data_IF_756949628541
#
_entry.id   IF_756949628541
#
_cell.length_a   1.000
_cell.length_b   1.000
_cell.length_c   1.000
_cell.angle_alpha   90.00
_cell.angle_beta   90.00
_cell.angle_gamma   90.00
#
_symmetry.space_group_name_H-M   'P 1'
#
loop_
_entity.id
_entity.type
_entity.pdbx_description
1 polymer ?
#
# COMPACT_ATOMS: atom_id res chain seq x y z
N UNK A 1 -56.20 -9.06 -0.77
CA UNK A 1 -54.57 -8.97 -0.28
C UNK A 1 -54.17 -8.00 0.32
N UNK A 2 -54.44 -7.15 1.66
CA UNK A 2 -54.19 -6.19 2.54
C UNK A 2 -52.82 -6.55 3.33
N UNK A 3 -52.15 -5.10 3.37
CA UNK A 3 -50.62 -5.86 4.64
C UNK A 3 -51.37 -5.04 5.76
N UNK A 4 -51.44 -6.29 7.00
CA UNK A 4 -51.67 -5.66 8.34
C UNK A 4 -50.44 -4.74 8.77
N UNK A 5 -51.22 -3.95 9.13
CA UNK A 5 -49.94 -3.13 10.18
C UNK A 5 -49.68 -3.70 11.84
N UNK A 6 -48.77 -4.01 11.88
CA UNK A 6 -48.06 -4.23 13.56
C UNK A 6 -47.68 -3.08 14.25
N UNK A 7 -48.38 -2.68 14.83
CA UNK A 7 -48.36 -1.55 15.72
C UNK A 7 -47.62 -1.75 16.98
N UNK A 8 -46.06 -1.34 17.30
CA UNK A 8 -45.62 -1.96 18.55
C UNK A 8 -45.39 -0.43 19.65
N UNK A 9 -46.30 -0.87 20.53
CA UNK A 9 -46.27 0.35 21.75
C UNK A 9 -45.00 0.17 22.42
N UNK A 10 -44.49 1.55 22.54
CA UNK A 10 -43.45 1.61 23.14
C UNK A 10 -43.17 1.89 24.72
N UNK A 11 -42.71 1.06 25.38
CA UNK A 11 -42.79 0.65 26.85
C UNK A 11 -41.33 1.65 26.98
N UNK A 12 -41.49 2.84 27.96
CA UNK A 12 -40.09 3.53 28.69
C UNK A 12 -39.54 2.95 29.50
N UNK A 13 -38.27 2.54 29.43
CA UNK A 13 -37.52 2.51 30.71
C UNK A 13 -36.29 3.63 31.21
N UNK A 14 -37.23 4.53 31.85
CA UNK A 14 -35.89 5.24 32.41
C UNK A 14 -34.60 4.76 33.22
N UNK A 15 -33.78 4.17 32.74
CA UNK A 15 -32.31 4.22 33.70
C UNK A 15 -31.45 5.20 33.34
N UNK A 16 -30.82 5.12 34.16
CA UNK A 16 -29.76 6.49 34.91
C UNK A 16 -29.00 6.75 33.53
N UNK A 17 -29.21 8.39 33.58
CA UNK A 17 -28.31 9.16 32.44
C UNK A 17 -26.51 8.81 32.95
N UNK A 18 -26.35 7.84 32.27
CA UNK A 18 -24.60 7.66 31.61
C UNK A 18 -24.85 8.22 30.52
N UNK A 19 -24.32 9.38 30.10
CA UNK A 19 -24.56 10.09 28.95
C UNK A 19 -22.66 9.57 28.78
N UNK A 20 -23.41 8.13 27.93
CA UNK A 20 -22.32 7.18 26.58
C UNK A 20 -21.76 8.45 25.60
N UNK A 21 -21.05 9.37 25.32
CA UNK A 21 -20.63 9.68 24.14
C UNK A 21 -20.68 8.93 23.15
N UNK A 22 -21.80 9.18 22.16
CA UNK A 22 -22.14 7.82 21.01
C UNK A 22 -20.38 8.64 19.88
N UNK A 23 -19.80 8.28 20.02
CA UNK A 23 -18.42 8.36 19.09
C UNK A 23 -19.42 8.11 17.80
N UNK A 24 -19.96 8.96 16.94
CA UNK A 24 -19.80 9.18 15.32
C UNK A 24 -18.61 8.93 14.81
N UNK A 25 -18.83 7.23 14.44
CA UNK A 25 -17.50 6.86 13.52
C UNK A 25 -17.78 7.70 12.24
N UNK A 26 -16.89 8.87 11.78
CA UNK A 26 -16.87 9.42 10.83
C UNK A 26 -16.55 8.38 9.71
N UNK A 27 -17.07 9.14 8.38
CA UNK A 27 -16.72 7.79 7.36
C UNK A 27 -15.14 8.27 7.18
N UNK A 28 -14.24 7.03 6.60
CA UNK A 28 -12.49 7.65 6.06
C UNK A 28 -12.57 8.96 5.21
N UNK A 29 -11.83 9.87 5.23
CA UNK A 29 -11.68 11.11 4.56
C UNK A 29 -11.05 10.62 3.21
N UNK A 30 -10.92 11.44 2.16
CA UNK A 30 -10.19 10.75 1.02
C UNK A 30 -9.42 10.58 1.27
N UNK A 31 -8.74 11.57 1.86
CA UNK A 31 -6.51 11.12 2.31
C UNK A 31 -6.40 10.02 3.12
N UNK A 32 -7.25 9.66 3.96
CA UNK A 32 -7.09 8.36 4.60
C UNK A 32 -7.51 7.05 3.40
N UNK A 33 -8.28 7.24 2.86
CA UNK A 33 -8.36 5.90 1.94
C UNK A 33 -7.12 6.30 1.02
N UNK A 34 -7.08 7.06 0.41
CA UNK A 34 -5.78 7.29 -0.19
C UNK A 34 -4.01 6.68 0.36
N UNK A 35 -4.20 7.38 1.45
CA UNK A 35 -2.90 6.56 2.29
C UNK A 35 -3.14 5.07 2.53
N UNK A 36 -4.52 4.48 2.93
CA UNK A 36 -4.48 3.13 3.09
C UNK A 36 -4.38 2.57 2.12
N UNK A 37 -4.65 2.90 0.73
CA UNK A 37 -4.49 1.95 -0.62
C UNK A 37 -3.11 2.20 -1.07
N UNK A 38 -2.14 3.22 -0.72
CA UNK A 38 -0.65 3.93 -0.66
C UNK A 38 0.18 2.47 0.08
N UNK A 39 -0.09 2.10 1.25
CA UNK A 39 0.40 1.24 2.39
C UNK A 39 -0.07 -0.17 1.44
N UNK A 40 -1.16 -0.30 1.20
CA UNK A 40 -1.60 -1.54 0.50
C UNK A 40 -0.40 -1.96 -1.02
N UNK A 41 -0.70 -1.28 -1.78
CA UNK A 41 -0.29 -1.11 -3.24
C UNK A 41 1.27 -1.39 -2.69
N UNK A 42 2.06 -0.41 -1.84
CA UNK A 42 3.47 0.02 -1.72
C UNK A 42 4.08 -1.38 -1.25
N UNK A 43 3.48 -2.34 0.06
CA UNK A 43 3.62 -4.13 0.37
C UNK A 43 3.64 -4.48 -0.64
N UNK A 44 2.65 -4.64 -1.42
CA UNK A 44 2.31 -5.67 -2.76
C UNK A 44 3.59 -5.15 -3.39
N UNK A 45 3.95 -4.50 -3.68
CA UNK A 45 5.21 -4.81 -4.74
C UNK A 45 6.61 -4.90 -3.97
N UNK A 46 6.59 -4.33 -2.68
CA UNK A 46 8.04 -4.69 -2.35
C UNK A 46 7.86 -6.06 -1.94
N UNK A 47 6.63 -6.67 -1.64
CA UNK A 47 7.02 -8.36 -1.86
C UNK A 47 7.30 -9.13 -2.53
N UNK A 48 6.42 -8.63 -4.30
CA UNK A 48 6.81 -9.14 -5.53
C UNK A 48 8.02 -9.06 -5.71
N UNK A 49 8.67 -7.81 -5.38
CA UNK A 49 10.14 -7.48 -5.43
C UNK A 49 11.09 -8.81 -4.89
N UNK A 50 10.75 -8.86 -3.40
CA UNK A 50 11.21 -9.69 -2.19
C UNK A 50 11.61 -11.28 -3.28
N UNK A 51 9.79 -11.55 -3.42
CA UNK A 51 9.81 -12.75 -3.84
C UNK A 51 10.50 -13.21 -5.36
N UNK A 52 11.21 -11.94 -6.34
CA UNK A 52 11.53 -11.88 -7.53
C UNK A 52 13.31 -11.92 -7.47
N UNK A 53 13.79 -11.23 -6.05
CA UNK A 53 15.17 -11.61 -5.94
C UNK A 53 15.30 -12.77 -5.29
N UNK A 54 14.46 -13.79 -4.26
CA UNK A 54 14.39 -14.57 -3.86
C UNK A 54 14.47 -15.67 -4.73
N UNK A 55 13.74 -16.09 -5.49
CA UNK A 55 13.35 -16.65 -6.69
C UNK A 55 13.86 -16.48 -8.38
N UNK A 56 14.82 -15.51 -8.48
CA UNK A 56 15.48 -14.43 -9.73
C UNK A 56 14.19 -14.75 -10.92
N UNK A 57 12.47 -14.62 -10.25
CA UNK A 57 11.69 -14.73 -11.38
C UNK A 57 10.90 -13.36 -11.23
N UNK A 58 11.69 -12.52 -12.02
CA UNK A 58 10.86 -10.94 -12.40
C UNK A 58 9.75 -11.15 -13.11
N UNK A 59 9.17 -12.26 -13.68
CA UNK A 59 7.96 -11.88 -14.86
C UNK A 59 6.74 -11.40 -13.57
N UNK A 60 6.42 -11.66 -12.50
CA UNK A 60 5.15 -11.85 -11.56
C UNK A 60 5.86 -9.94 -11.44
N UNK A 61 6.84 -9.36 -10.80
CA UNK A 61 6.89 -7.95 -10.82
C UNK A 61 6.55 -7.25 -11.96
N UNK A 62 7.32 -7.82 -13.07
CA UNK A 62 6.74 -7.07 -14.61
C UNK A 62 5.03 -7.46 -14.98
N UNK A 63 4.65 -7.95 -14.76
CA UNK A 63 3.18 -8.18 -15.52
C UNK A 63 2.11 -7.82 -14.37
N UNK A 64 2.13 -7.04 -13.04
CA UNK A 64 1.98 -6.60 -12.57
C UNK A 64 2.22 -4.94 -12.63
N UNK A 65 2.87 -4.82 -13.44
CA UNK A 65 3.18 -3.13 -14.18
C UNK A 65 2.05 -3.26 -15.31
N UNK A 66 2.04 -1.32 -15.46
CA UNK A 66 1.46 -0.86 -16.22
C UNK A 66 2.04 -1.16 -17.85
N UNK A 67 1.12 -1.25 -19.12
CA UNK A 67 1.95 -1.26 -20.14
C UNK A 67 3.24 -0.88 -20.59
N UNK A 68 3.22 0.39 -19.99
CA UNK A 68 4.43 1.84 -19.88
C UNK A 68 5.52 0.32 -19.29
N UNK A 69 5.33 0.41 -17.89
CA UNK A 69 6.31 -0.51 -17.15
C UNK A 69 7.06 -2.12 -17.68
N UNK A 70 5.80 -2.86 -18.69
CA UNK A 70 6.44 -3.98 -19.14
C UNK A 70 7.59 -3.56 -20.64
N UNK A 71 7.98 -2.10 -20.68
CA UNK A 71 9.08 -1.71 -21.35
C UNK A 71 10.59 -2.46 -21.22
N UNK A 72 10.42 -2.65 -19.54
CA UNK A 72 11.04 -3.51 -18.63
C UNK A 72 10.83 -5.29 -19.13
N UNK A 73 11.99 -5.99 -19.17
CA UNK A 73 12.05 -7.20 -19.34
C UNK A 73 12.80 -7.98 -18.17
N UNK A 74 12.18 -9.15 -17.87
CA UNK A 74 12.17 -9.53 -16.33
C UNK A 74 14.06 -9.75 -16.27
N UNK A 75 14.67 -9.58 -17.27
CA UNK A 75 16.25 -9.59 -16.97
C UNK A 75 16.74 -8.39 -16.88
N UNK A 76 15.94 -6.89 -17.62
CA UNK A 76 16.55 -5.90 -17.06
C UNK A 76 16.24 -5.75 -15.93
N UNK A 77 15.07 -6.08 -15.07
CA UNK A 77 14.67 -6.12 -13.37
C UNK A 77 15.64 -6.61 -13.27
N UNK A 78 15.90 -7.87 -13.01
CA UNK A 78 16.74 -8.66 -12.41
C UNK A 78 18.44 -8.13 -12.12
N UNK A 79 18.88 -6.80 -13.42
CA UNK A 79 20.01 -6.43 -13.34
C UNK A 79 19.68 -4.91 -12.19
N UNK A 80 18.47 -4.58 -12.25
CA UNK A 80 18.20 -3.62 -11.67
C UNK A 80 18.68 -3.43 -10.36
N UNK A 81 18.16 -4.41 -9.59
CA UNK A 81 17.85 -4.60 -8.55
C UNK A 81 18.39 -5.92 -8.10
N UNK A 82 19.18 -6.29 -8.46
CA UNK A 82 20.89 -7.21 -8.01
C UNK A 82 20.99 -6.89 -7.01
N UNK A 83 21.50 -5.42 -6.73
CA UNK A 83 21.94 -4.95 -5.54
C UNK A 83 21.44 -5.08 -4.06
N UNK A 84 20.06 -5.18 -4.32
CA UNK A 84 19.21 -5.46 -3.30
C UNK A 84 19.56 -6.96 -2.88
N UNK A 85 19.34 -7.89 -3.58
CA UNK A 85 19.42 -9.42 -3.67
C UNK A 85 21.27 -10.07 -3.27
N UNK A 86 22.10 -9.16 -3.80
CA UNK A 86 23.07 -9.42 -3.51
C UNK A 86 23.91 -8.81 -1.72
N UNK A 87 23.02 -7.92 -1.79
CA UNK A 87 22.76 -7.60 0.25
C UNK A 87 22.28 -8.30 1.16
N UNK A 88 20.94 -9.61 0.54
CA UNK A 88 20.39 -10.11 1.54
C UNK A 88 19.07 -9.36 1.55
N UNK A 89 18.77 -8.28 1.16
CA UNK A 89 17.64 -7.51 1.96
C UNK A 89 16.68 -8.22 2.09
N UNK A 90 15.97 -8.60 3.40
CA UNK A 90 14.11 -9.42 3.51
C UNK A 90 13.35 -8.35 3.53
N UNK A 91 12.69 -8.09 2.38
CA UNK A 91 11.59 -6.93 2.40
C UNK A 91 10.22 -7.76 2.73
N UNK A 92 10.20 -8.80 3.24
CA UNK A 92 8.96 -9.79 3.98
C UNK A 92 9.13 -9.11 5.46
N UNK A 93 9.50 -8.76 5.69
CA UNK A 93 9.83 -7.64 7.05
C UNK A 93 9.03 -6.47 7.40
N UNK A 94 9.16 -5.45 5.71
CA UNK A 94 7.86 -4.59 5.60
C UNK A 94 6.66 -4.50 5.49
N UNK A 95 6.20 -5.75 6.20
CA UNK A 95 4.74 -6.54 6.59
C UNK A 95 4.61 -6.37 8.29
N UNK A 96 6.13 -6.22 8.75
CA UNK A 96 5.82 -6.15 10.36
C UNK A 96 6.35 -4.93 11.13
N UNK A 97 6.57 -3.36 9.89
CA UNK A 97 7.11 -1.99 9.91
C UNK A 97 6.20 -1.31 9.58
N UNK A 98 6.77 -0.19 10.05
CA UNK A 98 5.32 1.14 10.05
C UNK A 98 5.92 1.53 8.20
N UNK A 99 5.29 1.92 7.22
CA UNK A 99 6.18 3.06 6.18
C UNK A 99 5.60 3.85 6.61
N UNK A 100 6.72 5.02 6.33
CA UNK A 100 6.50 6.17 6.29
C UNK A 100 6.94 7.08 5.21
N UNK A 101 5.58 7.72 4.56
CA UNK A 101 5.73 8.48 3.75
C UNK A 101 6.07 9.91 3.51
N UNK A 102 7.09 10.18 2.48
CA UNK A 102 7.12 11.50 2.68
C UNK A 102 7.73 12.29 1.40
N UNK A 103 6.91 12.76 0.14
CA UNK A 103 5.47 12.93 0.83
C UNK A 103 4.43 12.61 0.50
N UNK A 104 3.63 12.96 1.45
CA UNK A 104 2.36 12.32 1.64
C UNK A 104 1.87 11.37 -0.05
N UNK A 105 1.50 10.74 -0.01
CA UNK A 105 0.79 9.39 -1.05
C UNK A 105 -0.27 10.59 -1.63
N UNK A 106 -0.19 10.85 -2.99
CA UNK A 106 -0.59 12.20 -3.68
C UNK A 106 -1.03 11.55 -5.06
N UNK A 107 -2.15 11.42 -5.89
CA UNK A 107 -2.42 11.51 -7.36
C UNK A 107 -1.61 12.97 -7.81
N UNK A 108 -0.83 12.83 -8.80
CA UNK A 108 -0.25 13.58 -9.55
C UNK A 108 -1.15 14.46 -10.48
N UNK A 109 -1.06 15.63 -11.27
CA UNK A 109 -1.47 16.45 -12.60
C UNK A 109 -1.57 15.24 -13.91
N UNK A 110 -0.48 14.42 -13.83
CA UNK A 110 -1.12 13.03 -15.04
C UNK A 110 -1.52 12.12 -14.52
N UNK A 111 -2.21 12.01 -13.30
CA UNK A 111 -2.82 11.23 -12.97
C UNK A 111 -2.37 9.72 -12.43
N UNK A 112 -0.61 9.53 -11.96
CA UNK A 112 -0.41 9.08 -11.24
C UNK A 112 -0.82 9.06 -9.89
N UNK A 113 -0.69 7.94 -9.19
CA UNK A 113 -0.46 7.95 -7.55
C UNK A 113 1.31 8.04 -7.23
N UNK A 114 1.98 8.94 -6.95
CA UNK A 114 3.15 8.70 -6.03
C UNK A 114 3.32 8.22 -4.65
N UNK A 115 3.93 7.49 -4.70
CA UNK A 115 4.32 7.10 -3.26
C UNK A 115 5.64 7.35 -3.08
N UNK A 116 6.31 7.71 -1.81
CA UNK A 116 8.02 7.44 -2.04
C UNK A 116 8.14 7.65 -0.06
N UNK A 117 8.41 7.13 0.24
CA UNK A 117 9.17 7.12 1.56
C UNK A 117 9.90 6.31 1.91
N UNK A 118 10.36 5.52 3.05
CA UNK A 118 10.79 4.83 3.79
C UNK A 118 10.12 3.96 4.69
N UNK A 119 10.96 2.67 4.97
CA UNK A 119 11.03 1.77 6.12
C UNK A 119 12.21 1.48 6.88
N UNK A 120 12.39 0.88 8.18
CA UNK A 120 13.28 0.61 8.82
C UNK A 120 12.33 -1.23 9.20
N UNK A 121 14.77 -1.58 9.12
CA UNK A 121 14.54 -3.11 8.65
C UNK A 121 15.75 -3.30 9.72
N UNK A 122 15.39 -3.12 11.24
CA UNK A 122 16.38 -3.77 11.74
C UNK A 122 18.05 -2.65 11.61
N UNK A 123 19.33 -2.70 11.65
CA UNK A 123 20.16 -1.95 11.70
C UNK A 123 20.37 -1.28 9.66
N UNK A 124 19.19 -1.39 8.67
CA UNK A 124 19.06 -0.95 7.88
C UNK A 124 17.82 -0.05 7.34
N UNK A 125 17.63 0.55 6.73
CA UNK A 125 16.69 1.66 5.90
C UNK A 125 16.15 1.15 4.79
N UNK A 126 14.90 0.65 4.26
CA UNK A 126 14.68 0.69 2.86
C UNK A 126 14.27 1.93 2.46
N UNK A 127 14.61 2.63 1.26
CA UNK A 127 13.65 3.65 1.13
C UNK A 127 12.98 3.00 -0.37
N UNK A 128 12.09 3.40 -0.97
CA UNK A 128 11.68 3.83 -1.95
C UNK A 128 10.98 4.09 -2.49
N UNK A 129 10.69 4.82 -4.00
CA UNK A 129 9.55 5.68 -4.56
C UNK A 129 8.56 4.63 -5.83
N UNK A 130 7.43 4.76 -5.71
CA UNK A 130 6.87 3.79 -6.51
C UNK A 130 5.92 4.82 -7.29
N UNK A 131 5.47 5.16 -8.79
CA UNK A 131 4.35 5.53 -9.55
C UNK A 131 3.25 4.48 -9.88
N UNK A 132 2.14 4.72 -9.68
CA UNK A 132 1.14 3.71 -10.35
C UNK A 132 0.15 4.33 -10.99
N UNK A 133 0.12 3.71 -11.94
CA UNK A 133 -0.61 4.06 -13.73
C UNK A 133 -2.30 3.43 -12.92
N UNK A 134 -3.21 4.02 -13.21
CA UNK A 134 -4.51 3.21 -13.33
C UNK A 134 -4.82 2.46 -15.13
N UNK A 135 -5.33 1.35 -15.10
CA UNK A 135 -5.29 1.17 -16.48
C UNK A 135 -6.73 -0.23 -15.87
N UNK A 136 -7.42 -0.55 -16.93
CA UNK A 136 -8.43 -1.59 -16.39
C UNK A 136 -9.23 -1.58 -15.01
N UNK A 137 -9.15 -0.13 -14.79
CA UNK A 137 -10.38 0.16 -13.56
C UNK A 137 -8.69 -0.35 -12.01
N UNK A 138 -7.72 -1.22 -12.29
CA UNK A 138 -7.04 -1.29 -11.01
C UNK A 138 -5.73 -0.39 -11.17
N UNK A 139 -5.05 -0.17 -10.07
CA UNK A 139 -3.48 0.14 -10.21
C UNK A 139 -2.82 -0.60 -10.39
N UNK A 140 -1.84 -0.20 -11.59
CA UNK A 140 -0.30 -1.05 -12.04
C UNK A 140 0.85 -0.41 -11.98
N UNK A 141 1.91 -1.15 -11.35
CA UNK A 141 3.11 -0.63 -10.94
C UNK A 141 3.77 0.31 -12.46
N UNK A 142 3.83 2.03 -12.27
CA UNK A 142 4.45 2.89 -13.86
C UNK A 142 6.00 2.49 -13.25
N UNK A 143 6.13 2.96 -12.26
CA UNK A 143 7.66 2.46 -12.24
C UNK A 143 7.93 2.59 -10.66
N UNK A 144 9.28 2.46 -10.74
CA UNK A 144 9.79 1.58 -9.17
C UNK A 144 10.98 1.60 -9.12
N UNK A 145 11.47 2.47 -7.63
CA UNK A 145 13.19 2.93 -7.51
C UNK A 145 13.26 1.76 -5.82
N UNK A 146 13.74 1.10 -5.56
CA UNK A 146 14.02 0.79 -4.34
C UNK A 146 15.35 0.47 -3.92
N UNK A 147 15.85 0.88 -2.51
CA UNK A 147 17.64 1.29 -2.46
C UNK A 147 17.59 1.09 -0.71
N UNK A 148 18.33 0.54 -0.39
CA UNK A 148 18.96 -0.38 1.05
C UNK A 148 20.04 0.29 1.57
N UNK A 149 20.05 1.01 2.58
CA UNK A 149 21.17 1.68 3.02
C UNK A 149 21.36 0.98 5.03
N UNK A 150 22.52 1.38 5.29
CA UNK A 150 22.83 0.78 6.44
C UNK A 150 22.39 2.31 7.52
N UNK A 151 21.22 1.76 8.54
CA UNK A 151 21.65 3.15 9.47
C UNK A 151 22.93 3.44 9.85
N UNK A 152 23.12 4.84 9.61
CA UNK A 152 24.43 5.62 10.40
C UNK A 152 24.38 6.01 11.80
N UNK A 153 25.49 5.37 12.17
CA UNK A 153 25.21 5.12 14.09
C UNK A 153 25.42 6.77 14.51
#
# INVERSE_FOLDING_TARGET
MRPLRASFLALALSGLGGGACAAAQAAPSLASAQQTEAVILTRSALLALDQANKTGNYTVLRDLGSSTFHANSAAKLSEVFADLRRQNVDMSATLAQPLSFNPQPAVDAKGLLRVAGAVPLGARVLYFQIAWAREAGAWRIYGIVVTASETTP
#
